data_IF_483966460252
#
_entry.id   IF_483966460252
#
_cell.length_a   1.000
_cell.length_b   1.000
_cell.length_c   1.000
_cell.angle_alpha   90.00
_cell.angle_beta   90.00
_cell.angle_gamma   90.00
#
_symmetry.space_group_name_H-M   'P 1'
#
loop_
_entity.id
_entity.type
_entity.pdbx_description
1 polymer ?
#
# COMPACT_ATOMS: atom_id res chain seq x y z
N UNK A 1 -75.79 -23.20 -55.40
CA UNK A 1 -74.45 -23.19 -54.59
C UNK A 1 -74.48 -24.48 -54.06
N UNK A 2 -74.52 -25.38 -54.62
CA UNK A 2 -73.16 -26.28 -55.49
C UNK A 2 -72.23 -25.82 -54.54
N UNK A 3 -70.97 -27.22 -53.93
CA UNK A 3 -70.95 -28.42 -54.64
C UNK A 3 -70.76 -29.18 -53.20
N UNK A 4 -70.70 -30.94 -53.66
CA UNK A 4 -70.42 -32.14 -52.72
C UNK A 4 -68.47 -32.22 -53.00
N UNK A 5 -68.35 -33.32 -51.98
CA UNK A 5 -67.51 -34.04 -51.99
C UNK A 5 -65.65 -34.30 -52.21
N UNK A 6 -64.59 -34.82 -51.90
CA UNK A 6 -64.67 -36.42 -51.28
C UNK A 6 -63.33 -36.06 -50.62
N UNK A 7 -63.32 -37.35 -49.30
CA UNK A 7 -62.02 -38.44 -48.95
C UNK A 7 -60.37 -38.15 -49.85
N UNK A 8 -59.34 -38.45 -48.88
CA UNK A 8 -58.97 -39.69 -48.82
C UNK A 8 -57.84 -39.60 -47.45
N UNK A 9 -57.88 -40.17 -46.90
CA UNK A 9 -56.42 -41.02 -45.41
C UNK A 9 -55.58 -41.65 -46.30
N UNK A 10 -54.20 -42.22 -46.28
CA UNK A 10 -53.87 -42.28 -44.79
C UNK A 10 -52.43 -42.15 -44.37
N UNK A 11 -51.70 -42.29 -43.16
CA UNK A 11 -50.72 -43.14 -43.00
C UNK A 11 -49.56 -43.07 -42.05
N UNK A 12 -49.42 -43.18 -41.28
CA UNK A 12 -47.98 -43.44 -40.71
C UNK A 12 -46.67 -42.67 -40.46
N UNK A 13 -46.08 -42.59 -39.59
CA UNK A 13 -45.52 -43.77 -38.54
C UNK A 13 -44.40 -43.46 -37.58
N UNK A 14 -43.79 -43.76 -36.56
CA UNK A 14 -43.42 -43.75 -35.46
C UNK A 14 -41.82 -43.28 -35.32
N UNK A 15 -41.65 -42.53 -34.33
CA UNK A 15 -39.89 -42.86 -33.47
C UNK A 15 -39.90 -42.48 -32.22
N UNK A 16 -39.73 -43.64 -31.13
CA UNK A 16 -39.72 -43.45 -29.46
C UNK A 16 -38.15 -43.30 -29.42
N UNK A 17 -37.41 -42.34 -28.43
CA UNK A 17 -36.38 -42.30 -27.50
C UNK A 17 -35.67 -43.23 -26.64
N UNK A 18 -35.18 -43.58 -26.75
CA UNK A 18 -34.51 -44.66 -25.47
C UNK A 18 -32.85 -44.69 -25.56
N UNK A 19 -32.41 -44.48 -23.89
CA UNK A 19 -31.05 -43.80 -23.78
C UNK A 19 -30.13 -45.15 -23.44
N UNK A 20 -28.74 -45.23 -24.05
CA UNK A 20 -28.05 -46.65 -23.63
C UNK A 20 -26.80 -45.42 -23.10
N UNK A 21 -26.05 -46.04 -22.14
CA UNK A 21 -24.76 -45.45 -20.81
C UNK A 21 -23.92 -46.27 -21.89
N UNK A 22 -22.68 -45.75 -22.12
CA UNK A 22 -20.63 -46.25 -22.24
C UNK A 22 -20.25 -45.81 -21.43
N UNK A 23 -20.02 -46.41 -20.52
CA UNK A 23 -18.58 -46.37 -19.46
C UNK A 23 -16.87 -46.77 -20.30
N UNK A 24 -16.30 -46.07 -20.35
CA UNK A 24 -14.25 -46.39 -20.83
C UNK A 24 -13.49 -45.64 -19.79
N UNK A 25 -12.91 -46.47 -19.55
CA UNK A 25 -11.59 -45.92 -18.32
C UNK A 25 -10.71 -45.71 -19.56
N UNK A 26 -9.30 -45.16 -19.15
CA UNK A 26 -8.03 -45.00 -18.97
C UNK A 26 -7.10 -43.78 -18.87
N UNK A 27 -6.64 -43.54 -17.69
CA UNK A 27 -4.77 -43.21 -17.84
C UNK A 27 -4.85 -41.54 -17.72
N UNK A 28 -4.41 -40.52 -16.63
CA UNK A 28 -3.19 -40.02 -16.84
C UNK A 28 -3.84 -38.10 -17.07
N UNK A 29 -3.52 -37.83 -15.63
CA UNK A 29 -3.18 -37.13 -15.43
C UNK A 29 -2.24 -36.04 -14.36
N UNK A 30 -0.86 -36.01 -14.91
CA UNK A 30 -0.08 -35.19 -14.03
C UNK A 30 -0.36 -34.33 -12.85
N UNK A 31 -0.17 -34.66 -11.65
CA UNK A 31 -0.60 -34.01 -10.73
C UNK A 31 1.09 -32.89 -11.04
N UNK A 32 1.06 -31.98 -11.52
CA UNK A 32 1.88 -30.67 -11.38
C UNK A 32 1.52 -29.18 -11.06
N UNK A 33 0.47 -29.21 -9.62
CA UNK A 33 0.12 -28.06 -9.17
C UNK A 33 1.65 -28.11 -8.22
N UNK A 34 2.19 -27.22 -9.16
CA UNK A 34 3.54 -26.57 -8.41
C UNK A 34 2.92 -25.38 -7.61
N UNK A 35 3.24 -25.49 -6.31
CA UNK A 35 2.49 -24.95 -5.26
C UNK A 35 2.84 -23.11 -5.54
N UNK A 36 1.75 -22.37 -6.03
CA UNK A 36 1.52 -21.06 -6.41
C UNK A 36 1.44 -20.72 -4.99
N UNK A 37 2.59 -19.69 -4.80
CA UNK A 37 2.86 -18.96 -3.50
C UNK A 37 1.53 -18.34 -2.93
N UNK A 38 1.02 -18.18 -1.63
CA UNK A 38 -0.38 -17.98 -1.31
C UNK A 38 -0.36 -16.23 -1.35
N UNK A 39 -1.04 -15.48 -2.84
CA UNK A 39 -1.31 -13.94 -3.04
C UNK A 39 -2.57 -13.96 -2.31
N UNK A 40 -2.12 -12.91 -1.63
CA UNK A 40 -2.68 -11.88 -0.83
C UNK A 40 -3.18 -10.57 -1.81
N UNK A 41 -3.77 -9.72 -2.34
CA UNK A 41 -3.87 -8.62 -3.05
C UNK A 41 -3.12 -8.56 -4.13
N UNK A 42 -1.86 -7.16 -4.02
CA UNK A 42 -0.45 -6.85 -4.04
C UNK A 42 0.79 -7.66 -3.44
N UNK A 43 0.37 -8.50 -2.33
CA UNK A 43 1.49 -9.23 -1.49
C UNK A 43 1.36 -10.76 -2.04
N UNK A 44 2.94 -10.94 -1.97
CA UNK A 44 2.73 -12.61 -2.33
C UNK A 44 4.23 -13.46 -1.22
N UNK A 45 3.89 -14.33 -1.06
CA UNK A 45 4.89 -14.85 -0.38
C UNK A 45 5.81 -15.94 -1.44
N UNK A 46 7.38 -15.87 -1.25
CA UNK A 46 8.10 -16.42 -2.25
C UNK A 46 8.12 -18.32 -1.46
N UNK A 47 8.45 -18.96 -2.21
CA UNK A 47 8.84 -20.06 -1.72
C UNK A 47 10.02 -20.29 -0.52
N UNK A 48 10.82 -19.42 -0.42
CA UNK A 48 11.80 -19.07 0.39
C UNK A 48 11.26 -18.31 2.05
N UNK A 49 10.12 -17.85 1.67
CA UNK A 49 9.32 -17.35 2.81
C UNK A 49 9.80 -16.08 2.77
N UNK A 50 10.10 -15.14 2.24
CA UNK A 50 10.41 -13.99 1.58
C UNK A 50 8.69 -13.45 1.47
N UNK A 51 8.35 -12.08 1.86
CA UNK A 51 7.07 -11.34 1.30
C UNK A 51 7.66 -10.33 0.54
N UNK A 52 6.64 -10.29 -0.50
CA UNK A 52 7.13 -9.11 -1.73
C UNK A 52 5.54 -8.52 -1.41
N UNK A 53 5.76 -7.29 -1.60
CA UNK A 53 4.69 -6.37 -1.82
C UNK A 53 5.37 -5.55 -3.80
N UNK A 54 4.01 -6.52 -4.50
CA UNK A 54 4.19 -5.01 -5.67
C UNK A 54 5.99 -5.60 -6.44
N UNK A 55 6.30 -7.09 -6.41
CA UNK A 55 7.85 -7.52 -6.63
C UNK A 55 8.98 -6.85 -5.65
N UNK A 56 8.87 -6.24 -4.89
CA UNK A 56 9.79 -5.32 -3.91
C UNK A 56 9.81 -6.57 -2.75
N UNK A 57 11.36 -6.73 -2.11
CA UNK A 57 10.96 -7.73 -0.96
C UNK A 57 10.63 -6.08 0.44
N UNK A 58 9.55 -7.01 1.08
CA UNK A 58 8.97 -5.60 2.10
C UNK A 58 10.53 -5.10 2.99
N UNK A 59 11.16 -6.24 3.42
CA UNK A 59 12.70 -5.36 3.84
C UNK A 59 12.98 -4.57 3.42
N UNK A 60 13.22 -4.76 2.18
CA UNK A 60 14.12 -3.40 1.27
C UNK A 60 13.41 -1.90 1.33
N UNK A 61 12.28 -2.53 1.52
CA UNK A 61 10.93 -1.06 1.42
C UNK A 61 10.93 -0.60 2.75
N UNK A 62 10.65 -1.15 4.06
CA UNK A 62 10.94 -0.86 5.15
C UNK A 62 12.50 -0.29 5.33
N UNK A 63 13.61 -0.76 5.28
CA UNK A 63 14.94 -0.21 5.14
C UNK A 63 14.79 0.91 4.16
N UNK A 64 14.32 1.62 2.77
CA UNK A 64 14.18 2.65 1.98
C UNK A 64 12.83 3.92 2.84
N UNK A 65 12.14 3.32 3.55
CA UNK A 65 11.35 4.31 4.35
C UNK A 65 11.98 4.86 5.51
N UNK A 66 12.70 3.63 6.16
CA UNK A 66 13.24 4.22 7.69
C UNK A 66 14.73 5.58 6.74
N UNK A 67 15.54 4.99 6.29
CA UNK A 67 16.16 6.05 5.53
C UNK A 67 15.89 7.15 5.31
N UNK A 68 14.86 7.29 4.37
CA UNK A 68 13.80 7.85 3.31
C UNK A 68 13.62 9.50 4.85
N UNK A 69 12.64 8.78 6.09
CA UNK A 69 12.19 9.41 6.74
C UNK A 69 13.13 10.05 8.21
N UNK A 70 14.55 9.52 8.11
CA UNK A 70 15.35 9.85 8.94
C UNK A 70 16.19 10.96 7.97
N UNK A 71 16.57 10.93 6.72
CA UNK A 71 16.78 12.36 6.18
C UNK A 71 16.05 13.28 6.11
N UNK A 72 14.87 13.09 5.83
CA UNK A 72 13.96 13.99 5.56
C UNK A 72 13.46 15.25 6.77
N UNK A 73 13.34 14.38 7.93
CA UNK A 73 13.31 14.79 9.15
C UNK A 73 14.61 15.69 9.75
N UNK A 74 15.41 15.04 9.57
CA UNK A 74 17.23 15.65 10.02
C UNK A 74 17.33 16.67 8.96
N UNK A 75 17.04 17.00 7.89
CA UNK A 75 17.10 18.12 6.86
C UNK A 75 16.18 19.46 7.18
N UNK A 76 14.87 18.80 7.64
CA UNK A 76 13.81 19.31 7.90
C UNK A 76 14.34 20.39 9.11
N UNK A 77 14.65 19.58 9.63
CA UNK A 77 15.02 20.43 11.45
C UNK A 77 16.47 21.26 11.48
N UNK A 78 17.41 21.49 10.17
CA UNK A 78 18.33 22.88 9.94
C UNK A 78 17.54 23.75 9.53
N UNK A 79 16.06 23.69 8.92
CA UNK A 79 15.71 24.60 8.73
C UNK A 79 14.79 25.44 9.78
N UNK A 80 14.47 26.88 9.67
CA UNK A 80 14.34 27.37 10.71
C UNK A 80 12.71 27.17 10.78
N UNK A 81 12.05 27.11 12.17
CA UNK A 81 10.57 26.79 12.50
C UNK A 81 9.94 28.11 11.77
N UNK A 82 8.58 28.00 11.23
CA UNK A 82 7.90 29.25 10.53
C UNK A 82 6.22 28.52 10.88
N UNK A 83 5.10 29.31 10.57
CA UNK A 83 3.91 29.16 10.70
C UNK A 83 4.10 28.77 9.48
N UNK A 84 2.63 27.57 9.21
CA UNK A 84 2.41 26.63 8.31
C UNK A 84 1.34 27.86 7.21
N UNK A 85 1.62 27.79 6.16
CA UNK A 85 0.96 28.82 5.02
C UNK A 85 0.05 27.62 3.98
N UNK A 86 -0.94 28.03 3.57
CA UNK A 86 -1.91 27.53 2.35
C UNK A 86 -0.99 26.38 1.42
N UNK A 87 -0.31 26.85 0.79
CA UNK A 87 0.48 26.28 -0.33
C UNK A 87 1.55 25.30 0.35
N UNK A 88 1.86 25.41 1.63
CA UNK A 88 2.73 24.07 1.93
C UNK A 88 2.39 22.74 2.16
N UNK A 89 0.93 22.72 2.11
CA UNK A 89 -0.13 21.51 1.78
C UNK A 89 0.02 20.42 0.57
N UNK A 90 0.63 21.40 -0.21
CA UNK A 90 1.13 21.36 -1.62
C UNK A 90 2.53 20.66 -2.01
N UNK A 91 3.17 21.41 -1.49
CA UNK A 91 4.69 20.72 -1.05
C UNK A 91 5.28 19.70 -1.09
N UNK A 92 5.87 19.04 -2.20
CA UNK A 92 6.39 17.74 -2.03
C UNK A 92 7.84 18.09 -2.46
N UNK A 93 8.67 17.49 -1.37
CA UNK A 93 10.01 17.81 -1.23
C UNK A 93 10.34 16.29 -2.06
N UNK A 94 11.43 16.01 -2.89
CA UNK A 94 11.94 15.04 -3.86
C UNK A 94 13.05 14.90 -3.79
N UNK A 95 13.79 13.76 -3.15
CA UNK A 95 15.40 13.62 -2.60
C UNK A 95 15.32 11.97 -2.98
N UNK A 96 16.85 12.12 -4.46
CA UNK A 96 16.97 10.75 -4.89
C UNK A 96 18.23 10.15 -3.91
N UNK A 97 18.34 8.58 -3.80
CA UNK A 97 19.00 7.57 -2.78
C UNK A 97 19.14 7.00 -4.16
N UNK A 98 20.59 7.32 -4.55
CA UNK A 98 21.61 6.19 -5.39
C UNK A 98 22.72 5.87 -4.15
N UNK A 99 22.65 4.29 -4.64
CA UNK A 99 23.63 3.10 -3.55
C UNK A 99 24.97 3.77 -3.55
N UNK A 100 25.33 4.54 -4.36
CA UNK A 100 26.41 4.98 -3.81
C UNK A 100 27.02 6.52 -3.32
N UNK A 101 25.41 7.29 -2.55
CA UNK A 101 25.37 7.93 -2.23
C UNK A 101 25.44 9.29 -2.50
N UNK A 102 25.70 10.75 -2.11
CA UNK A 102 25.86 11.92 -2.96
C UNK A 102 25.94 12.39 -1.50
N UNK A 103 26.39 14.20 -2.20
CA UNK A 103 26.93 15.00 -1.06
C UNK A 103 26.30 15.15 0.24
N UNK A 104 24.85 14.73 -0.12
CA UNK A 104 23.56 15.16 0.65
C UNK A 104 22.70 14.05 1.51
N UNK A 105 23.09 12.64 0.46
CA UNK A 105 22.69 11.45 0.96
C UNK A 105 23.52 10.30 1.06
N UNK A 106 23.63 9.41 2.25
CA UNK A 106 24.70 8.57 2.24
C UNK A 106 24.56 7.18 1.67
N UNK A 107 25.46 6.43 1.90
CA UNK A 107 25.58 5.25 0.92
C UNK A 107 24.96 4.45 1.35
N UNK A 108 24.33 3.88 0.63
CA UNK A 108 23.88 2.14 1.13
C UNK A 108 23.71 1.19 0.21
N UNK A 109 23.30 -0.06 0.66
CA UNK A 109 23.01 -1.51 0.15
C UNK A 109 21.49 -1.53 -0.32
N UNK A 110 20.46 -0.96 -0.37
CA UNK A 110 19.95 -0.65 -0.88
C UNK A 110 19.53 -0.74 -2.59
N UNK A 111 18.66 -1.08 -3.78
CA UNK A 111 18.64 -0.30 -4.84
C UNK A 111 18.49 1.08 -4.73
N UNK A 112 19.02 1.79 -6.02
CA UNK A 112 18.86 3.28 -6.11
C UNK A 112 16.65 3.45 -6.00
N UNK A 113 16.93 4.25 -4.89
CA UNK A 113 15.34 5.24 -4.93
C UNK A 113 14.92 6.65 -5.07
N UNK A 114 14.09 6.95 -4.78
CA UNK A 114 13.53 8.27 -4.70
C UNK A 114 12.81 8.11 -3.84
N UNK A 115 12.84 9.21 -2.97
CA UNK A 115 11.93 9.46 -1.99
C UNK A 115 11.25 11.08 -1.66
N UNK A 116 9.83 10.91 -1.92
CA UNK A 116 9.16 12.03 -1.79
C UNK A 116 8.69 12.38 -0.43
N UNK A 117 8.55 13.65 0.22
CA UNK A 117 8.01 13.68 1.83
C UNK A 117 7.04 15.21 0.89
N UNK A 118 5.99 14.61 1.18
CA UNK A 118 4.42 15.87 1.33
C UNK A 118 4.07 16.40 2.84
N UNK A 119 4.11 17.53 2.16
CA UNK A 119 3.45 18.64 3.00
C UNK A 119 4.43 18.68 4.51
N UNK A 120 5.97 18.70 4.34
CA UNK A 120 7.30 18.33 5.24
C UNK A 120 6.81 19.75 6.55
N UNK A 121 6.49 20.83 6.48
CA UNK A 121 6.32 21.67 7.71
C UNK A 121 4.89 21.51 7.88
N UNK A 122 3.99 21.06 7.60
CA UNK A 122 2.60 20.95 7.82
C UNK A 122 2.37 19.86 8.84
N UNK A 123 3.45 18.47 8.79
CA UNK A 123 3.62 17.33 9.24
C UNK A 123 4.50 17.81 10.64
N UNK A 124 5.75 18.57 10.23
CA UNK A 124 6.33 19.66 11.33
C UNK A 124 5.21 19.86 12.29
N UNK A 125 4.56 20.82 11.98
CA UNK A 125 3.84 21.75 12.93
C UNK A 125 2.88 20.16 13.67
N UNK A 126 2.02 19.13 13.00
CA UNK A 126 1.24 18.32 13.33
C UNK A 126 2.14 17.71 14.39
N UNK A 127 3.35 16.88 14.45
CA UNK A 127 4.09 16.90 15.78
C UNK A 127 4.32 17.83 16.70
N UNK A 128 4.95 19.16 16.72
CA UNK A 128 4.38 19.65 17.30
C UNK A 128 3.18 19.93 18.30
N UNK A 129 2.46 19.85 17.44
CA UNK A 129 1.04 20.15 18.13
C UNK A 129 0.47 18.98 18.98
N UNK A 130 0.74 17.60 18.34
CA UNK A 130 0.88 16.48 19.11
C UNK A 130 1.89 16.24 20.40
N UNK A 131 2.64 17.39 20.75
CA UNK A 131 3.68 17.42 21.64
C UNK A 131 5.11 16.10 21.65
N UNK A 132 5.08 15.80 19.99
CA UNK A 132 6.10 14.44 20.13
C UNK A 132 7.39 15.39 20.03
N UNK A 133 8.45 14.64 20.65
CA UNK A 133 9.95 14.54 20.66
C UNK A 133 10.54 13.99 19.32
N UNK A 134 10.67 14.86 18.65
CA UNK A 134 11.55 14.39 17.58
C UNK A 134 13.18 13.63 17.83
N UNK A 135 13.54 13.52 18.37
CA UNK A 135 14.16 13.07 18.89
C UNK A 135 14.11 10.71 19.02
N UNK A 136 13.25 11.43 20.49
CA UNK A 136 12.64 9.95 20.25
C UNK A 136 11.52 9.28 18.96
N UNK A 137 10.76 10.31 18.67
CA UNK A 137 10.05 9.69 17.18
C UNK A 137 11.15 9.08 15.91
N UNK A 138 12.36 9.72 15.76
CA UNK A 138 13.45 9.00 15.02
C UNK A 138 13.93 8.23 15.39
N UNK A 139 14.44 7.89 16.96
CA UNK A 139 14.54 6.75 17.83
C UNK A 139 13.68 5.64 17.40
N UNK A 140 12.25 5.40 17.74
CA UNK A 140 11.71 4.62 17.74
C UNK A 140 11.37 4.07 15.87
N UNK A 141 11.30 4.97 15.55
CA UNK A 141 11.30 4.43 13.97
C UNK A 141 12.81 4.19 13.10
N UNK A 142 13.50 5.13 13.31
CA UNK A 142 14.73 4.41 12.85
C UNK A 142 15.92 3.49 13.11
N UNK A 143 16.10 3.17 14.59
CA UNK A 143 16.83 2.93 15.74
C UNK A 143 16.76 0.93 15.41
N UNK A 144 15.77 0.37 15.27
CA UNK A 144 15.10 -0.99 15.20
C UNK A 144 14.59 -1.16 13.59
N UNK A 145 14.88 -2.27 13.78
CA UNK A 145 13.93 -3.22 12.82
C UNK A 145 12.17 -3.20 12.73
N UNK A 146 11.65 -2.42 11.96
CA UNK A 146 10.29 -2.59 11.97
C UNK A 146 9.25 -3.92 12.05
N UNK A 147 8.38 -4.32 12.61
CA UNK A 147 7.85 -5.77 12.41
C UNK A 147 6.36 -5.12 11.81
N UNK A 148 6.92 -6.29 10.59
CA UNK A 148 5.71 -6.35 9.73
C UNK A 148 4.50 -7.27 10.18
N UNK A 149 3.38 -6.50 9.94
CA UNK A 149 2.01 -7.23 11.07
C UNK A 149 1.40 -8.10 9.72
N UNK A 150 1.33 -9.24 10.03
CA UNK A 150 0.71 -10.41 8.88
C UNK A 150 -1.04 -9.71 8.43
N UNK A 151 -1.50 -9.07 9.38
CA UNK A 151 -3.21 -8.60 8.82
C UNK A 151 -3.26 -7.53 7.99
N UNK A 152 -2.76 -7.71 6.41
CA UNK A 152 -3.43 -6.60 5.36
C UNK A 152 -4.88 -6.71 6.15
N UNK A 153 -5.50 -5.90 6.34
CA UNK A 153 -6.93 -5.16 6.77
C UNK A 153 -7.50 -5.40 4.82
N UNK A 154 -8.55 -4.96 4.57
CA UNK A 154 -9.90 -5.28 3.74
C UNK A 154 -8.87 -4.88 1.85
N UNK A 155 -7.87 -3.87 2.25
CA UNK A 155 -6.91 -2.79 1.33
C UNK A 155 -5.96 -3.71 0.49
N UNK A 156 -5.66 -5.13 1.39
CA UNK A 156 -3.94 -5.31 1.09
C UNK A 156 -3.00 -4.71 1.62
N UNK A 157 -3.07 -3.61 2.11
CA UNK A 157 -1.91 -2.37 2.59
C UNK A 157 -1.03 -3.50 3.61
N UNK A 158 0.26 -3.47 3.25
CA UNK A 158 1.57 -3.58 4.30
C UNK A 158 1.17 -2.76 5.71
N UNK A 159 1.42 -3.25 6.33
CA UNK A 159 1.40 -2.54 7.81
C UNK A 159 3.11 -2.45 8.62
N UNK A 160 3.88 -1.80 9.09
CA UNK A 160 4.81 -1.98 9.94
C UNK A 160 4.25 -1.37 11.16
N UNK A 161 5.23 -1.89 12.29
CA UNK A 161 4.95 -1.28 14.07
C UNK A 161 6.41 -1.23 14.26
N UNK A 162 6.58 0.41 15.01
CA UNK A 162 7.82 0.10 15.85
C UNK A 162 8.39 -0.88 16.69
N UNK A 163 9.18 -0.93 16.60
CA UNK A 163 10.22 -1.92 18.24
C UNK A 163 8.93 -1.60 19.55
N UNK A 164 8.77 -0.84 19.97
CA UNK A 164 8.38 -0.30 20.64
C UNK A 164 6.52 0.20 21.30
N UNK A 165 5.74 -0.35 19.86
CA UNK A 165 4.80 -0.58 19.83
C UNK A 165 4.25 1.51 19.64
N UNK A 166 4.71 1.81 19.62
CA UNK A 166 4.20 3.54 19.36
C UNK A 166 3.83 4.00 17.96
N UNK A 167 4.28 3.46 16.79
CA UNK A 167 3.95 4.16 15.47
C UNK A 167 3.26 2.87 14.58
N UNK A 168 2.95 2.85 13.67
CA UNK A 168 2.48 2.24 12.45
C UNK A 168 3.04 3.37 11.15
N UNK A 169 3.90 2.43 10.37
CA UNK A 169 3.40 2.70 9.04
C UNK A 169 2.52 2.15 8.49
N UNK A 170 1.62 2.23 7.12
CA UNK A 170 0.41 2.10 6.35
C UNK A 170 1.10 2.19 5.22
N UNK A 171 1.04 0.92 4.12
CA UNK A 171 1.29 1.59 2.79
C UNK A 171 -0.15 1.79 2.33
N UNK A 172 -0.52 3.26 2.01
CA UNK A 172 -1.38 3.32 1.22
C UNK A 172 -1.57 3.71 -0.44
N UNK A 173 -3.22 3.40 -0.55
CA UNK A 173 -3.14 3.64 -2.14
C UNK A 173 -3.43 5.05 -3.04
N UNK A 174 -2.86 5.25 -4.27
CA UNK A 174 -3.06 6.70 -4.38
C UNK A 174 -3.79 7.79 -4.38
N UNK A 175 -5.18 7.15 -4.35
CA UNK A 175 -6.26 7.69 -3.81
C UNK A 175 -6.57 8.02 -2.66
N UNK A 176 -6.23 7.07 -1.35
CA UNK A 176 -5.92 7.45 -0.19
C UNK A 176 -5.46 8.78 0.17
N UNK A 177 -3.97 8.67 -0.30
CA UNK A 177 -3.10 9.50 -0.36
C UNK A 177 -3.40 10.99 -1.04
N UNK A 178 -3.60 10.57 -2.04
CA UNK A 178 -4.49 12.40 -2.89
C UNK A 178 -5.41 12.74 -1.97
N UNK A 179 -6.53 11.95 -1.21
CA UNK A 179 -7.34 12.34 -0.23
C UNK A 179 -6.79 13.25 0.69
N UNK A 180 -6.24 12.23 1.66
CA UNK A 180 -5.21 12.24 2.94
C UNK A 180 -4.90 14.25 2.50
N UNK A 181 -3.83 14.19 1.33
CA UNK A 181 -3.46 15.72 1.17
C UNK A 181 -4.15 16.61 0.69
N UNK A 182 -5.61 16.49 0.13
CA UNK A 182 -6.66 17.40 0.35
C UNK A 182 -7.40 17.79 1.36
N UNK A 183 -7.36 16.80 2.55
CA UNK A 183 -7.46 16.90 3.75
C UNK A 183 -7.08 17.81 4.70
N UNK A 184 -5.33 17.89 4.48
CA UNK A 184 -4.38 18.61 5.33
C UNK A 184 -5.28 19.89 5.73
N UNK A 185 -5.91 21.12 5.08
CA UNK A 185 -5.66 22.50 5.58
C UNK A 185 -6.82 22.16 6.69
N UNK A 186 -7.88 21.46 6.33
CA UNK A 186 -9.17 21.11 7.18
C UNK A 186 -8.60 20.78 8.69
N UNK A 187 -7.88 19.46 8.51
CA UNK A 187 -7.70 18.71 9.61
C UNK A 187 -6.43 19.55 10.47
N UNK A 188 -5.45 20.63 9.75
CA UNK A 188 -4.70 21.67 10.78
C UNK A 188 -5.65 22.60 11.47
N UNK A 189 -6.66 22.86 10.56
CA UNK A 189 -7.42 23.76 11.37
C UNK A 189 -8.08 23.27 12.72
N UNK A 190 -8.65 22.05 12.39
CA UNK A 190 -9.29 21.37 13.68
C UNK A 190 -8.15 21.13 14.45
N UNK A 191 -7.22 20.53 14.26
CA UNK A 191 -6.11 20.44 15.34
C UNK A 191 -5.66 21.69 16.22
N UNK A 192 -5.78 22.67 15.92
CA UNK A 192 -5.43 24.47 16.35
C UNK A 192 -6.77 24.78 17.43
N UNK A 193 -8.25 24.65 16.46
CA UNK A 193 -9.02 24.67 17.33
C UNK A 193 -9.67 24.14 18.22
N UNK A 194 -9.39 22.69 17.97
CA UNK A 194 -9.65 21.30 18.88
C UNK A 194 -8.68 20.24 19.46
N UNK A 195 -7.72 20.97 20.64
CA UNK A 195 -6.89 20.73 21.47
C UNK A 195 -6.70 19.31 21.95
N UNK A 196 -7.85 18.71 22.37
CA UNK A 196 -8.12 17.48 22.45
C UNK A 196 -9.11 16.25 21.15
N UNK A 197 -9.00 16.88 20.19
CA UNK A 197 -9.58 16.01 19.01
C UNK A 197 -9.28 14.65 19.06
N UNK A 198 -10.41 13.58 18.74
CA UNK A 198 -10.06 12.23 18.77
C UNK A 198 -9.95 11.84 17.01
N UNK A 199 -9.36 12.67 16.66
CA UNK A 199 -9.09 12.01 14.61
C UNK A 199 -7.98 11.93 15.09
N UNK A 200 -7.80 10.76 13.75
CA UNK A 200 -6.09 9.84 14.05
C UNK A 200 -5.19 11.25 13.99
N UNK A 201 -4.12 10.65 14.73
CA UNK A 201 -2.83 11.55 14.60
C UNK A 201 -2.01 11.00 13.62
N UNK A 202 -1.90 12.04 12.72
CA UNK A 202 -1.10 11.74 11.56
C UNK A 202 0.50 12.11 11.56
N UNK A 203 1.50 11.47 11.17
CA UNK A 203 3.05 12.18 11.67
C UNK A 203 3.90 12.44 10.51
N UNK A 204 3.46 11.69 9.14
CA UNK A 204 4.06 11.97 7.83
C UNK A 204 3.28 11.67 6.78
N UNK A 205 3.31 11.77 5.74
CA UNK A 205 2.87 11.32 4.00
C UNK A 205 3.86 11.42 3.52
N UNK A 206 4.73 10.11 2.71
CA UNK A 206 6.01 10.00 2.49
C UNK A 206 5.53 9.10 0.69
N UNK A 207 6.35 8.82 -0.25
CA UNK A 207 6.22 8.40 -1.50
C UNK A 207 7.85 7.47 -1.21
N UNK A 208 7.94 6.42 -1.20
CA UNK A 208 9.11 5.83 -1.94
C UNK A 208 9.15 5.12 -3.61
N UNK A 209 9.70 5.43 -4.05
CA UNK A 209 9.52 4.88 -5.80
C UNK A 209 11.13 4.48 -5.93
N UNK A 210 11.23 3.15 -6.77
CA UNK A 210 12.26 2.24 -6.90
C UNK A 210 12.45 3.15 -8.66
N UNK A 211 13.72 3.65 -8.72
CA UNK A 211 13.63 3.55 -10.39
C UNK A 211 13.09 2.72 -11.21
N UNK A 212 12.47 3.43 -12.16
CA UNK A 212 11.37 2.11 -13.53
C UNK A 212 10.82 1.28 -12.45
N UNK A 213 10.00 1.44 -11.27
CA UNK A 213 9.43 0.22 -10.51
C UNK A 213 8.46 0.97 -9.88
N UNK A 214 7.94 0.72 -8.80
CA UNK A 214 6.69 0.70 -8.03
C UNK A 214 6.80 1.71 -7.05
N UNK A 215 5.82 2.48 -7.15
CA UNK A 215 5.82 3.54 -6.02
C UNK A 215 4.92 3.37 -5.10
N UNK A 216 5.54 3.33 -3.30
CA UNK A 216 4.69 2.95 -2.45
C UNK A 216 4.24 4.23 -1.65
N UNK A 217 3.74 4.90 -1.29
CA UNK A 217 2.82 5.53 -0.42
C UNK A 217 3.00 5.25 0.66
N UNK A 218 2.85 5.75 1.85
CA UNK A 218 3.15 5.23 3.24
C UNK A 218 2.80 6.52 4.34
N UNK A 219 1.36 6.28 5.09
CA UNK A 219 0.96 6.98 5.83
C UNK A 219 1.61 6.74 7.53
N UNK A 220 2.29 7.70 8.36
CA UNK A 220 2.51 7.19 9.43
C UNK A 220 1.38 7.85 10.30
N UNK A 221 0.80 7.08 11.37
CA UNK A 221 0.28 7.20 12.51
C UNK A 221 0.78 6.49 14.08
N UNK A 222 0.01 7.18 14.99
CA UNK A 222 0.31 7.00 16.53
C UNK A 222 -0.72 5.50 16.26
N UNK A 223 0.16 4.52 17.31
CA UNK A 223 -0.52 3.03 17.34
C UNK A 223 -1.69 3.11 18.98
N UNK A 224 -2.66 3.00 18.90
CA UNK A 224 -4.24 2.95 19.54
C UNK A 224 -3.76 3.62 21.03
#
# INVERSE_FOLDING_TARGET
MESNESNTDPGGDHSAIHTRTKTSSFLGRKDSDLKKGKKIGHRRVTDQGTVTYKKTPTSEIQRAIQLGIQHSICTLQQKPVRDVLFRDFEVIETVDFPRSGTKTTPAHALSDFRFRTIAPVAFRSFRDGFQLDIRDYLHSLCSQELRELSNPGASGSIFYITADDEFIIKTVQHKEANFLQKLLPEYYMNLVQHTRTLLPKFYGLHCYQVYQGVSFIVKLIHWF
#
